data_IF_997283461136
#
_entry.id   IF_997283461136
#
_cell.length_a   1.000
_cell.length_b   1.000
_cell.length_c   1.000
_cell.angle_alpha   90.00
_cell.angle_beta   90.00
_cell.angle_gamma   90.00
#
_symmetry.space_group_name_H-M   'P 1'
#
loop_
_entity.id
_entity.type
_entity.pdbx_description
1 polymer ?
#
# COMPACT_ATOMS: atom_id res chain seq x y z
N UNK A 1 9.53 15.62 11.15
CA UNK A 1 10.40 14.63 10.59
C UNK A 1 10.07 13.68 11.66
N UNK A 2 9.82 13.41 12.65
CA UNK A 2 9.85 12.26 13.98
C UNK A 2 8.24 11.81 13.70
N UNK A 3 7.52 13.10 13.91
CA UNK A 3 5.69 12.15 13.21
C UNK A 3 5.81 11.65 12.44
N UNK A 4 6.25 11.99 11.21
CA UNK A 4 6.19 11.20 9.71
C UNK A 4 7.12 9.59 10.19
N UNK A 5 7.87 9.96 10.93
CA UNK A 5 8.52 8.30 10.99
C UNK A 5 7.50 7.57 11.99
N UNK A 6 7.58 8.00 12.90
CA UNK A 6 6.52 7.48 13.70
C UNK A 6 5.17 6.52 13.34
N UNK A 7 4.61 7.23 12.38
CA UNK A 7 3.77 7.10 11.74
C UNK A 7 3.47 5.98 10.65
N UNK A 8 4.61 6.11 10.05
CA UNK A 8 4.99 5.08 8.94
C UNK A 8 5.80 4.08 9.49
N UNK A 9 6.76 4.13 10.86
CA UNK A 9 7.02 2.90 11.88
C UNK A 9 5.61 2.10 12.56
N UNK A 10 4.79 2.51 12.77
CA UNK A 10 2.95 2.18 12.95
C UNK A 10 2.53 1.84 11.96
N UNK A 11 2.50 2.10 10.88
CA UNK A 11 1.79 1.59 9.68
C UNK A 11 2.93 0.36 9.02
N UNK A 12 4.30 0.43 9.32
CA UNK A 12 4.96 -0.98 8.58
C UNK A 12 4.38 -1.80 9.90
N UNK A 13 4.59 -1.72 11.13
CA UNK A 13 4.06 -2.98 12.14
C UNK A 13 3.40 -3.23 12.11
N UNK A 14 2.05 -2.53 11.88
CA UNK A 14 0.59 -3.34 11.84
C UNK A 14 0.66 -3.91 10.60
N UNK A 15 1.43 -3.49 9.20
CA UNK A 15 1.34 -4.67 7.92
C UNK A 15 2.25 -5.62 8.36
N UNK A 16 3.22 -5.34 8.31
CA UNK A 16 4.36 -6.27 8.59
C UNK A 16 4.36 -7.38 9.62
N UNK A 17 4.81 -6.42 10.70
CA UNK A 17 5.12 -7.48 11.43
C UNK A 17 3.64 -8.02 12.32
N UNK A 18 2.35 -7.77 12.43
CA UNK A 18 1.19 -8.07 12.87
C UNK A 18 0.12 -8.62 11.27
N UNK A 19 0.00 -8.50 10.79
CA UNK A 19 -0.95 -8.90 9.68
C UNK A 19 0.04 -10.10 9.03
N UNK A 20 1.05 -9.71 8.39
CA UNK A 20 2.10 -10.43 7.97
C UNK A 20 2.98 -11.63 8.68
N UNK A 21 2.57 -11.76 9.84
CA UNK A 21 2.96 -12.54 10.61
C UNK A 21 1.66 -13.59 11.91
N UNK A 22 2.38 -14.79 12.16
CA UNK A 22 2.00 -15.66 12.58
C UNK A 22 1.02 -15.36 13.98
N UNK A 23 1.08 -14.05 14.25
CA UNK A 23 0.55 -12.66 15.49
C UNK A 23 -1.15 -12.42 14.71
N UNK A 24 -1.17 -12.45 14.18
CA UNK A 24 -2.42 -12.84 13.15
C UNK A 24 -3.13 -14.24 13.48
N UNK A 25 -2.63 -14.56 13.40
CA UNK A 25 -3.51 -16.00 13.34
C UNK A 25 -3.91 -16.83 14.61
N UNK A 26 -2.97 -16.10 16.01
CA UNK A 26 -3.56 -16.17 17.09
C UNK A 26 -4.27 -15.49 17.32
N UNK A 27 -4.45 -14.02 16.88
CA UNK A 27 -5.62 -13.12 17.36
C UNK A 27 -6.93 -13.29 16.74
N UNK A 28 -6.56 -13.81 15.74
CA UNK A 28 -8.14 -14.84 14.83
C UNK A 28 -8.95 -15.56 15.77
N UNK A 29 -7.57 -16.84 15.91
CA UNK A 29 -8.00 -17.67 17.14
C UNK A 29 -9.35 -16.69 18.61
N UNK A 30 -8.34 -16.03 18.95
CA UNK A 30 -9.24 -15.52 20.06
C UNK A 30 -10.28 -14.89 20.08
N UNK A 31 -10.28 -13.71 18.87
CA UNK A 31 -11.07 -12.86 18.84
C UNK A 31 -12.21 -13.57 17.48
N UNK A 32 -12.00 -14.30 16.70
CA UNK A 32 -12.81 -14.54 15.14
C UNK A 32 -11.94 -13.69 14.20
N UNK A 33 -12.08 -14.08 12.77
CA UNK A 33 -11.57 -13.91 11.99
C UNK A 33 -12.67 -12.52 11.87
N UNK A 34 -13.96 -12.37 11.92
CA UNK A 34 -14.74 -11.12 11.15
C UNK A 34 -14.44 -10.13 12.36
N UNK A 35 -14.36 -10.18 13.88
CA UNK A 35 -13.68 -8.74 14.96
C UNK A 35 -12.25 -8.60 14.57
N UNK A 36 -11.43 -9.32 14.22
CA UNK A 36 -10.35 -8.90 13.51
C UNK A 36 -9.98 -8.21 12.79
N UNK A 37 -10.94 -8.66 11.42
CA UNK A 37 -11.21 -7.77 9.97
C UNK A 37 -11.72 -6.27 10.52
N UNK A 38 -12.43 -6.41 11.19
CA UNK A 38 -13.65 -4.84 11.69
C UNK A 38 -12.02 -4.36 12.35
N UNK A 39 -11.74 -4.58 13.23
CA UNK A 39 -10.45 -3.44 13.98
C UNK A 39 -9.59 -3.53 13.27
N UNK A 40 -8.86 -4.19 12.45
CA UNK A 40 -7.64 -4.41 11.60
C UNK A 40 -7.99 -3.38 10.81
N UNK A 41 -9.14 -3.42 9.65
CA UNK A 41 -9.30 -2.40 9.06
C UNK A 41 -9.30 -0.79 9.61
N UNK A 42 -9.96 -0.31 11.03
CA UNK A 42 -10.23 0.55 12.07
C UNK A 42 -8.73 0.97 12.10
N UNK A 43 -7.69 0.09 12.29
CA UNK A 43 -6.08 0.43 12.74
C UNK A 43 -5.31 1.02 11.59
N UNK A 44 -5.94 0.08 10.21
CA UNK A 44 -5.51 0.04 9.00
C UNK A 44 -5.87 1.76 8.61
N UNK A 45 -6.92 2.12 8.44
CA UNK A 45 -7.49 3.30 8.51
C UNK A 45 -6.70 4.80 9.14
N UNK A 46 -6.75 4.85 10.41
CA UNK A 46 -6.21 5.81 10.88
C UNK A 46 -5.04 5.29 11.24
N UNK A 47 -4.18 4.62 10.59
CA UNK A 47 -2.54 4.80 10.51
C UNK A 47 -2.28 5.66 8.85
N UNK A 48 -3.10 4.78 7.96
CA UNK A 48 -2.79 5.99 6.81
C UNK A 48 -3.11 7.14 6.83
N UNK A 49 -4.53 7.34 7.51
CA UNK A 49 -4.46 8.78 8.01
C UNK A 49 -3.51 9.71 8.50
N UNK A 50 -3.15 9.16 9.81
CA UNK A 50 -2.24 9.51 10.81
C UNK A 50 -1.00 10.00 9.48
N UNK A 51 -0.52 8.45 8.79
CA UNK A 51 0.52 8.99 7.76
C UNK A 51 0.61 10.23 6.95
N UNK A 52 -0.92 10.66 6.38
CA UNK A 52 -1.03 11.54 5.50
C UNK A 52 -0.90 12.38 6.37
N UNK A 53 -1.65 12.90 7.40
CA UNK A 53 -1.80 13.93 8.10
C UNK A 53 -0.43 14.47 8.58
N UNK A 54 0.21 13.40 8.97
CA UNK A 54 1.96 14.08 9.68
C UNK A 54 3.05 14.58 8.36
N UNK A 55 2.65 14.03 6.75
CA UNK A 55 3.18 14.40 5.60
C UNK A 55 2.77 15.47 5.23
N UNK A 56 1.84 16.05 5.29
CA UNK A 56 0.87 17.44 5.14
C UNK A 56 1.92 18.69 5.81
N UNK A 57 2.46 17.76 7.37
CA UNK A 57 2.62 19.21 8.60
C UNK A 57 4.47 18.85 8.37
N UNK A 58 5.02 17.65 7.27
CA UNK A 58 6.48 17.34 7.74
C UNK A 58 7.22 18.33 7.14
N UNK A 59 8.08 19.33 7.60
CA UNK A 59 9.39 19.44 7.11
C UNK A 59 9.74 19.24 5.54
N UNK A 60 10.02 20.29 4.64
CA UNK A 60 10.76 20.04 3.35
C UNK A 60 12.15 20.11 3.96
N UNK A 61 12.65 19.29 3.30
CA UNK A 61 13.85 18.74 3.51
C UNK A 61 14.66 17.94 2.32
N UNK A 62 15.23 18.49 1.85
CA UNK A 62 15.82 18.08 0.34
C UNK A 62 16.83 17.25 0.29
N UNK A 63 16.58 16.22 -0.36
CA UNK A 63 17.78 15.13 -0.85
C UNK A 63 18.46 15.38 -2.25
N UNK A 64 18.18 14.68 -3.05
CA UNK A 64 17.96 15.13 -4.47
C UNK A 64 17.78 15.95 -5.05
N UNK A 65 16.45 16.89 -4.52
CA UNK A 65 15.79 17.68 -5.40
C UNK A 65 14.95 16.88 -6.09
N UNK A 66 13.85 18.25 -6.56
CA UNK A 66 12.39 17.28 -7.18
C UNK A 66 12.98 17.58 -8.54
N UNK A 67 12.54 16.51 -9.37
CA UNK A 67 13.11 16.41 -11.06
C UNK A 67 11.72 16.62 -11.97
N UNK A 68 11.96 18.04 -11.72
CA UNK A 68 10.95 18.54 -12.80
C UNK A 68 10.97 17.87 -14.66
N UNK A 69 12.33 17.26 -14.74
CA UNK A 69 12.50 16.81 -16.02
C UNK A 69 11.38 15.47 -16.27
N UNK A 70 11.18 14.84 -15.36
CA UNK A 70 10.61 13.64 -15.25
C UNK A 70 9.20 13.58 -15.02
N UNK A 71 8.88 14.84 -14.94
CA UNK A 71 7.24 15.21 -14.61
C UNK A 71 6.20 14.47 -15.80
N UNK A 72 6.64 14.51 -17.07
CA UNK A 72 6.03 13.92 -17.95
C UNK A 72 5.74 12.33 -17.93
N UNK A 73 6.97 11.92 -17.60
CA UNK A 73 7.31 10.25 -17.78
C UNK A 73 6.00 10.13 -16.39
N UNK A 74 6.28 10.77 -14.90
CA UNK A 74 5.38 10.64 -13.61
C UNK A 74 4.37 10.34 -14.50
N UNK A 75 3.38 11.39 -15.45
CA UNK A 75 2.27 11.51 -15.17
C UNK A 75 1.85 9.98 -16.39
N UNK A 76 2.69 9.90 -17.70
CA UNK A 76 2.69 8.67 -17.88
C UNK A 76 2.25 7.48 -17.48
N UNK A 77 3.06 7.34 -16.41
CA UNK A 77 3.75 5.75 -15.24
C UNK A 77 2.41 6.40 -14.31
N UNK A 78 1.56 7.07 -14.14
CA UNK A 78 0.38 7.83 -13.20
C UNK A 78 -0.84 6.58 -13.57
N UNK A 79 -0.89 6.58 -15.35
CA UNK A 79 -2.14 6.10 -15.40
C UNK A 79 -2.43 4.44 -15.23
N UNK A 80 -0.85 3.78 -15.92
CA UNK A 80 -1.12 2.26 -15.22
C UNK A 80 -1.47 2.06 -13.84
N UNK A 81 -0.50 2.87 -13.16
CA UNK A 81 -0.97 2.67 -11.66
C UNK A 81 -2.31 2.54 -11.12
N UNK A 82 -2.88 3.40 -11.58
CA UNK A 82 -4.31 3.70 -11.27
C UNK A 82 -5.11 2.49 -11.70
N UNK A 83 -5.32 2.15 -13.39
CA UNK A 83 -5.33 1.37 -14.18
C UNK A 83 -5.74 0.10 -13.14
N UNK A 84 -4.03 0.12 -12.65
CA UNK A 84 -4.01 -1.53 -11.90
C UNK A 84 -4.34 -1.54 -10.50
N UNK A 85 -4.34 -0.37 -9.92
CA UNK A 85 -5.61 0.00 -8.72
C UNK A 85 -6.91 -0.71 -8.71
N UNK A 86 -7.52 0.48 -9.59
CA UNK A 86 -8.88 0.17 -9.89
C UNK A 86 -9.68 -1.60 -10.31
N UNK A 87 -8.55 -2.17 -11.45
CA UNK A 87 -8.77 -3.16 -11.36
C UNK A 87 -8.80 -3.83 -10.63
N UNK A 88 -7.72 -3.84 -10.20
CA UNK A 88 -7.54 -4.85 -8.79
C UNK A 88 -8.46 -5.17 -7.97
N UNK A 89 -8.96 -4.00 -7.66
CA UNK A 89 -10.00 -3.62 -6.50
C UNK A 89 -11.67 -3.67 -7.11
N UNK A 90 -11.82 -3.93 -7.86
CA UNK A 90 -13.47 -3.76 -8.97
C UNK A 90 -13.50 -5.17 -9.30
N UNK A 91 -12.19 -5.91 -9.96
CA UNK A 91 -12.30 -7.35 -10.64
C UNK A 91 -12.26 -8.37 -9.91
N UNK A 92 -13.14 -9.79 -9.42
CA UNK A 92 -12.92 -10.76 -8.50
C UNK A 92 -11.69 -11.39 -8.31
N UNK A 93 -10.73 -10.69 -7.71
CA UNK A 93 -9.32 -11.52 -6.93
C UNK A 93 -8.87 -12.29 -6.30
N UNK A 94 -8.18 -13.18 -5.66
CA UNK A 94 -8.69 -14.06 -4.50
C UNK A 94 -7.41 -13.50 -3.96
N UNK A 95 -6.59 -12.42 -4.57
CA UNK A 95 -5.80 -11.91 -3.23
C UNK A 95 -5.87 -10.58 -2.35
N UNK A 96 -7.25 -10.73 -2.80
CA UNK A 96 -8.18 -9.78 -1.91
C UNK A 96 -8.57 -9.97 -0.57
N UNK A 97 -8.44 -9.24 0.45
CA UNK A 97 -8.66 -10.21 1.79
C UNK A 97 -10.58 -10.66 2.28
N UNK A 98 -10.74 -11.71 2.07
CA UNK A 98 -12.08 -12.62 2.36
C UNK A 98 -12.46 -12.88 1.41
N UNK A 99 -11.36 -12.96 -0.06
CA UNK A 99 -12.11 -13.49 -1.20
C UNK A 99 -11.30 -14.89 -1.88
N UNK A 100 -10.37 -15.54 -0.49
CA UNK A 100 -9.57 -16.93 -0.94
C UNK A 100 -10.30 -17.80 -1.06
N UNK A 101 -11.91 -17.79 -0.81
CA UNK A 101 -12.86 -19.26 -1.45
C UNK A 101 -13.13 -18.95 -3.06
N UNK A 102 -12.08 -17.53 -3.54
CA UNK A 102 -12.45 -17.74 -5.56
C UNK A 102 -11.47 -18.93 -5.84
N UNK A 103 -10.47 -18.80 -5.17
CA UNK A 103 -9.25 -20.36 -5.35
C UNK A 103 -9.89 -21.78 -5.97
N UNK A 104 -11.24 -22.02 -5.12
CA UNK A 104 -12.03 -22.63 -5.42
C UNK A 104 -12.74 -23.58 -6.66
N UNK A 105 -12.66 -21.99 -7.56
CA UNK A 105 -12.68 -22.10 -8.96
C UNK A 105 -11.94 -22.19 -10.15
N UNK A 106 -12.19 -23.27 -10.80
CA UNK A 106 -11.53 -23.55 -11.92
C UNK A 106 -11.02 -22.85 -13.16
N UNK A 107 -11.85 -21.53 -12.94
CA UNK A 107 -11.16 -20.46 -13.83
C UNK A 107 -10.99 -19.11 -13.26
N UNK A 108 -9.97 -19.15 -12.07
CA UNK A 108 -9.94 -18.24 -11.21
C UNK A 108 -9.15 -17.19 -12.06
N UNK A 109 -8.18 -17.56 -12.94
CA UNK A 109 -6.89 -16.67 -13.61
C UNK A 109 -7.65 -15.74 -15.15
N UNK A 110 -8.50 -14.92 -14.93
CA UNK A 110 -8.73 -13.95 -15.79
C UNK A 110 -8.61 -12.62 -15.80
N UNK A 111 -8.27 -11.95 -16.95
CA UNK A 111 -8.26 -11.26 -17.55
C UNK A 111 -6.87 -9.64 -16.90
N UNK A 112 -7.08 -9.24 -15.64
CA UNK A 112 -5.27 -8.59 -15.38
C UNK A 112 -4.90 -9.43 -14.44
N UNK A 113 -5.26 -10.83 -14.11
CA UNK A 113 -4.91 -12.13 -12.94
C UNK A 113 -4.11 -12.75 -13.99
N UNK A 114 -3.71 -12.37 -15.35
CA UNK A 114 -3.20 -13.44 -16.48
C UNK A 114 -1.80 -12.34 -16.75
N UNK A 115 -1.87 -11.14 -16.14
CA UNK A 115 -1.04 -10.17 -16.61
C UNK A 115 0.21 -10.29 -15.29
N UNK A 116 -0.71 -9.93 -14.01
CA UNK A 116 0.07 -10.13 -12.80
C UNK A 116 -1.12 -10.46 -11.72
N UNK A 117 -0.35 -11.35 -10.95
CA UNK A 117 -1.24 -11.66 -9.27
C UNK A 117 -1.60 -11.08 -8.79
N UNK A 118 -0.98 -9.52 -8.61
CA UNK A 118 -1.17 -8.82 -6.98
C UNK A 118 -1.43 -7.30 -7.83
N UNK A 119 -2.57 -7.14 -8.69
CA UNK A 119 -2.50 -5.88 -9.33
C UNK A 119 -2.97 -4.47 -8.69
N UNK A 120 -3.31 -4.42 -7.43
CA UNK A 120 -3.54 -3.15 -6.77
C UNK A 120 -2.08 -3.37 -6.27
N UNK A 121 -1.15 -4.41 -5.26
CA UNK A 121 0.23 -4.05 -4.97
C UNK A 121 1.44 -3.39 -6.07
N UNK A 122 1.25 -4.24 -7.72
CA UNK A 122 1.81 -3.64 -8.44
C UNK A 122 1.69 -1.87 -9.11
N UNK A 123 0.40 -1.61 -8.99
CA UNK A 123 -0.74 -0.20 -9.25
C UNK A 123 0.19 0.74 -8.11
N UNK A 124 0.27 0.11 -6.53
CA UNK A 124 0.77 0.89 -5.63
C UNK A 124 2.08 0.93 -5.36
N UNK A 125 2.85 0.05 -6.23
CA UNK A 125 4.46 -0.13 -6.49
C UNK A 125 4.92 0.66 -7.11
N UNK A 126 4.23 0.85 -7.97
CA UNK A 126 4.96 2.07 -9.65
C UNK A 126 4.38 3.08 -9.23
N UNK A 127 3.53 3.56 -8.52
CA UNK A 127 3.16 4.84 -7.63
C UNK A 127 3.87 5.32 -6.60
N UNK A 128 4.10 4.56 -6.21
CA UNK A 128 5.38 5.00 -5.00
C UNK A 128 6.55 5.00 -5.50
N UNK A 129 7.49 4.07 -6.68
CA UNK A 129 8.49 4.42 -6.85
C UNK A 129 8.41 5.36 -7.74
N UNK A 130 7.38 5.92 -7.97
CA UNK A 130 7.76 7.22 -9.05
C UNK A 130 7.29 8.71 -8.35
N UNK A 131 6.57 8.59 -7.02
CA UNK A 131 7.05 9.73 -6.24
C UNK A 131 8.50 9.35 -5.33
N UNK A 132 9.00 8.39 -5.30
CA UNK A 132 10.15 8.41 -4.97
C UNK A 132 11.47 9.30 -5.60
N UNK A 133 11.10 8.62 -6.82
CA UNK A 133 12.28 9.39 -7.92
C UNK A 133 11.74 10.66 -8.00
N UNK A 134 10.70 11.00 -8.26
CA UNK A 134 10.65 12.23 -8.69
C UNK A 134 10.81 13.79 -7.74
N UNK A 135 9.89 13.27 -6.26
CA UNK A 135 10.03 14.29 -5.64
C UNK A 135 10.89 14.62 -4.59
N UNK A 136 12.38 13.59 -4.54
CA UNK A 136 13.49 14.28 -3.90
C UNK A 136 13.80 14.75 -2.58
N UNK A 137 12.88 14.68 -1.19
CA UNK A 137 12.84 15.19 -0.77
C UNK A 137 12.75 13.71 0.34
N UNK A 138 13.08 14.46 1.95
CA UNK A 138 13.11 13.38 3.05
C UNK A 138 11.45 12.81 3.77
N UNK A 139 10.91 13.30 3.33
CA UNK A 139 9.35 13.02 3.41
C UNK A 139 8.76 12.39 2.91
N UNK A 140 9.34 12.45 1.56
CA UNK A 140 8.42 11.96 0.64
C UNK A 140 9.22 10.47 0.66
N UNK A 141 10.38 10.33 1.09
CA UNK A 141 11.09 9.30 0.86
C UNK A 141 10.39 8.14 2.52
N UNK A 142 10.15 9.13 3.48
CA UNK A 142 9.62 8.13 4.43
C UNK A 142 8.35 7.75 4.05
N UNK A 143 7.07 8.49 3.54
CA UNK A 143 5.98 8.17 3.36
C UNK A 143 5.79 6.84 1.84
N UNK A 144 6.54 7.51 0.97
CA UNK A 144 6.39 6.45 0.08
C UNK A 144 7.21 5.23 -0.39
N UNK A 145 8.39 5.19 0.57
CA UNK A 145 9.11 4.07 0.89
C UNK A 145 8.42 2.97 1.37
N UNK A 146 8.09 3.94 2.59
CA UNK A 146 7.44 3.02 3.89
C UNK A 146 5.88 1.71 3.34
N UNK A 147 5.50 3.12 1.92
CA UNK A 147 4.68 2.14 1.09
C UNK A 147 4.87 0.70 0.39
N UNK A 148 5.93 1.35 -0.73
CA UNK A 148 6.95 1.06 -1.76
C UNK A 148 7.40 -0.67 -1.17
N UNK A 149 7.64 -0.73 0.60
CA UNK A 149 8.35 -2.08 1.23
C UNK A 149 6.95 -3.22 1.61
N UNK A 150 5.82 -2.29 1.47
CA UNK A 150 4.43 -3.24 1.29
C UNK A 150 4.08 -4.12 0.34
N UNK A 151 4.67 -3.48 -0.68
CA UNK A 151 4.49 -3.89 -2.22
C UNK A 151 5.15 -5.12 -2.61
#
# INVERSE_FOLDING_TARGET
>A
MTELALAAIFFLVTHLGIAGTPVRGFLVRLVGERIYLGVYAVVSLFAISWLADAYKVAPYAETWGQLYGLQPVALVLMLPAFLLVVVGLTTPNPTLVGAEGLLEEKDVVKGVLRVTRHPFLMGVGIWALVHLVVNGDLASLILFGSMFVLV
#
